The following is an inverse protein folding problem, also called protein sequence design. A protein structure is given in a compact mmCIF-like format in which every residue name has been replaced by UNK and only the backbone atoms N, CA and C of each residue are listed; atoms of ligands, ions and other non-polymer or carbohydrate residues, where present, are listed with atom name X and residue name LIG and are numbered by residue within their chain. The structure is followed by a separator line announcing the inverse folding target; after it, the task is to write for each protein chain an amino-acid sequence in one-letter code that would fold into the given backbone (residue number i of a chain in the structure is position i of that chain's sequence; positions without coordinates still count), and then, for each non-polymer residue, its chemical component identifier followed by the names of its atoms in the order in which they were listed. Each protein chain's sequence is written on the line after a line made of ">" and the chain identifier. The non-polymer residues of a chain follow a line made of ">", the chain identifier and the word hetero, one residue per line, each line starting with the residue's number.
data_IF_098937879424
#
_entry.id   IF_098937879424
#
_cell.length_a   1.000
_cell.length_b   1.000
_cell.length_c   1.000
_cell.angle_alpha   90.00
_cell.angle_beta   90.00
_cell.angle_gamma   90.00
#
_symmetry.space_group_name_H-M   'P 1'
#
loop_
_entity.id
_entity.type
_entity.pdbx_description
1 polymer ?
#
# COMPACT_ATOMS: atom_id res chain seq x y z
N UNK A 1 -15.93 -17.89 13.99
CA UNK A 1 -15.66 -16.33 14.00
C UNK A 1 -14.33 -17.24 14.96
N UNK A 2 -13.19 -17.18 13.73
CA UNK A 2 -11.50 -18.05 14.19
C UNK A 2 -11.26 -17.01 15.32
N UNK A 3 -11.18 -17.29 16.85
CA UNK A 3 -10.75 -16.22 17.85
C UNK A 3 -9.39 -16.46 17.67
N UNK A 4 -8.64 -14.99 17.49
CA UNK A 4 -7.00 -15.11 17.40
C UNK A 4 -6.75 -16.07 18.82
N UNK A 5 -5.92 -16.89 19.13
CA UNK A 5 -5.37 -17.47 20.20
C UNK A 5 -4.50 -17.18 20.45
N UNK A 6 -4.28 -16.47 21.07
CA UNK A 6 -2.70 -15.64 20.92
C UNK A 6 -2.80 -14.45 22.65
N UNK A 7 -1.30 -14.11 22.50
CA UNK A 7 -0.91 -13.03 23.52
C UNK A 7 -1.96 -12.07 22.72
N UNK A 8 -2.59 -10.97 23.25
CA UNK A 8 -2.73 -9.82 22.82
C UNK A 8 -1.98 -8.41 22.99
N UNK A 9 -1.49 -7.93 22.12
CA UNK A 9 -0.58 -6.48 22.50
C UNK A 9 -1.14 -5.22 21.66
N UNK A 10 -2.10 -4.66 22.75
CA UNK A 10 -2.37 -3.29 22.17
C UNK A 10 -1.20 -2.24 22.22
N UNK A 11 -0.63 -2.14 20.84
CA UNK A 11 0.18 -1.45 20.64
C UNK A 11 -0.04 0.81 20.61
N UNK A 12 0.69 1.48 20.81
CA UNK A 12 0.23 2.74 21.03
C UNK A 12 1.30 3.43 20.10
N UNK A 13 2.21 3.22 19.20
CA UNK A 13 3.02 3.42 17.98
C UNK A 13 3.97 2.32 18.06
N UNK A 14 4.46 2.27 16.52
CA UNK A 14 5.47 1.94 16.01
C UNK A 14 6.26 2.35 16.00
N UNK A 15 7.66 2.56 16.24
CA UNK A 15 8.74 2.80 16.22
C UNK A 15 9.76 2.65 15.20
N UNK A 16 10.11 1.32 14.49
CA UNK A 16 11.48 1.25 13.64
C UNK A 16 10.25 0.43 13.52
N UNK A 17 11.04 0.10 11.67
CA UNK A 17 11.01 -0.74 10.71
C UNK A 17 12.42 -1.02 10.03
N UNK A 18 12.85 -2.37 10.31
CA UNK A 18 14.03 -2.46 9.57
C UNK A 18 14.46 -4.34 9.08
N UNK A 19 15.38 -4.23 8.03
CA UNK A 19 15.58 -5.60 7.55
C UNK A 19 16.54 -5.97 8.64
N UNK A 20 16.72 -7.12 8.75
CA UNK A 20 18.38 -7.88 9.71
C UNK A 20 19.30 -7.72 8.57
N UNK A 21 20.21 -8.13 8.67
CA UNK A 21 22.35 -8.03 7.98
C UNK A 21 21.74 -9.21 7.50
N UNK A 22 20.73 -10.04 7.26
CA UNK A 22 20.99 -11.77 6.48
C UNK A 22 19.80 -11.19 5.46
N UNK A 23 19.10 -10.37 5.62
CA UNK A 23 18.23 -10.13 4.56
C UNK A 23 16.38 -10.80 4.67
N UNK A 24 16.54 -11.74 5.49
CA UNK A 24 15.77 -12.12 5.84
C UNK A 24 14.75 -12.47 6.70
N UNK A 25 14.75 -11.41 7.76
CA UNK A 25 13.84 -10.92 8.44
C UNK A 25 13.55 -9.47 8.74
N UNK A 26 12.31 -9.23 8.63
CA UNK A 26 11.58 -8.12 8.72
C UNK A 26 11.35 -7.92 9.95
N UNK A 27 11.52 -6.63 10.98
CA UNK A 27 11.19 -6.10 12.45
C UNK A 27 11.26 -4.98 12.59
N UNK A 28 10.01 -5.51 13.11
CA UNK A 28 8.79 -4.23 13.41
C UNK A 28 8.55 -3.83 15.25
N UNK A 29 9.88 -2.45 15.04
CA UNK A 29 9.43 -1.69 16.63
C UNK A 29 8.28 -1.04 17.29
N UNK A 30 7.82 -1.76 18.35
CA UNK A 30 6.37 -0.57 19.09
C UNK A 30 6.91 -0.69 20.20
N UNK A 31 5.77 0.36 20.63
CA UNK A 31 5.48 0.40 22.41
C UNK A 31 4.42 0.14 22.45
N UNK A 32 4.10 -0.88 23.66
CA UNK A 32 2.43 -1.04 23.89
C UNK A 32 2.07 0.12 24.68
N UNK A 33 0.66 0.25 25.13
CA UNK A 33 -0.29 1.08 25.84
C UNK A 33 0.70 1.74 27.48
N UNK A 34 1.43 0.50 28.18
CA UNK A 34 2.48 0.99 29.60
C UNK A 34 4.09 1.16 28.59
N UNK A 35 3.92 1.47 27.71
CA UNK A 35 5.06 2.33 27.15
C UNK A 35 6.34 1.50 27.06
N UNK A 36 6.53 -0.36 27.34
CA UNK A 36 7.23 -1.20 27.05
C UNK A 36 7.22 -1.38 25.51
N UNK A 37 8.53 -1.96 25.50
CA UNK A 37 8.98 -1.92 24.14
C UNK A 37 8.59 -3.54 23.29
N UNK A 38 8.35 -3.73 22.39
CA UNK A 38 7.38 -5.13 21.63
C UNK A 38 8.16 -4.70 20.41
N UNK A 39 8.89 -6.25 19.95
CA UNK A 39 9.22 -6.40 18.60
C UNK A 39 8.56 -7.34 18.48
N UNK A 40 8.37 -7.10 16.84
CA UNK A 40 7.49 -8.08 16.26
C UNK A 40 8.53 -8.35 15.07
N UNK A 41 8.96 -9.63 14.64
CA UNK A 41 9.95 -10.32 13.94
C UNK A 41 8.90 -11.40 12.83
N UNK A 42 9.01 -11.11 11.42
CA UNK A 42 8.63 -11.69 10.51
C UNK A 42 9.20 -12.10 9.66
N UNK A 43 9.69 -13.24 8.93
CA UNK A 43 10.01 -13.58 7.79
C UNK A 43 9.52 -13.10 6.78
N UNK A 44 10.02 -12.87 5.49
CA UNK A 44 9.81 -12.42 4.72
C UNK A 44 8.42 -12.97 4.13
N UNK A 45 8.37 -14.38 3.95
CA UNK A 45 6.85 -14.46 3.30
C UNK A 45 5.78 -14.15 4.03
N UNK A 46 6.57 -14.03 5.44
CA UNK A 46 4.81 -13.05 6.27
C UNK A 46 4.28 -12.08 6.35
N UNK A 47 5.73 -11.12 5.71
CA UNK A 47 5.52 -9.80 5.49
C UNK A 47 4.46 -9.39 3.86
N UNK A 48 5.62 -10.24 2.94
CA UNK A 48 4.86 -10.24 1.92
C UNK A 48 2.82 -10.99 2.16
N UNK A 49 3.04 -11.72 2.85
CA UNK A 49 1.60 -12.47 3.60
C UNK A 49 0.39 -11.21 3.86
N UNK A 50 1.39 -10.14 4.91
CA UNK A 50 0.62 -8.71 5.18
C UNK A 50 0.70 -8.07 3.94
N UNK A 51 1.42 -7.83 3.41
CA UNK A 51 1.17 -7.16 2.66
C UNK A 51 -0.02 -7.51 1.32
N UNK A 52 0.03 -8.40 1.15
CA UNK A 52 -1.50 -9.04 0.23
C UNK A 52 -2.60 -9.30 1.27
N UNK A 53 -3.02 -8.94 2.45
CA UNK A 53 -3.68 -8.97 3.32
C UNK A 53 -4.36 -7.74 3.72
N UNK A 54 -3.54 -6.50 4.29
CA UNK A 54 -3.69 -5.37 4.89
C UNK A 54 -4.21 -4.16 4.03
N UNK A 55 -3.91 -4.27 3.25
CA UNK A 55 -4.79 -3.71 2.16
C UNK A 55 -6.20 -3.64 2.82
N UNK A 56 -6.78 -4.61 2.46
CA UNK A 56 -8.07 -5.09 2.45
C UNK A 56 -8.50 -4.92 3.98
N UNK A 57 -8.07 -5.30 4.89
CA UNK A 57 -8.38 -4.84 6.27
C UNK A 57 -8.55 -3.72 6.68
N UNK A 58 -7.24 -2.67 6.07
CA UNK A 58 -7.41 -1.06 6.21
C UNK A 58 -8.93 -0.49 5.86
N UNK A 59 -9.13 -1.44 4.77
CA UNK A 59 -10.70 -0.70 3.53
C UNK A 59 -12.12 -0.93 4.50
N UNK A 60 -11.62 -2.77 4.96
CA UNK A 60 -12.93 -2.77 6.18
C UNK A 60 -13.20 -2.37 7.21
N UNK A 61 -11.79 -1.88 7.97
CA UNK A 61 -11.79 -0.62 9.10
C UNK A 61 -12.52 0.45 8.82
N UNK A 62 -11.87 0.88 7.22
CA UNK A 62 -12.56 2.26 7.58
C UNK A 62 -13.85 2.36 6.90
N UNK A 63 -14.52 0.94 6.12
CA UNK A 63 -15.94 1.47 6.26
C UNK A 63 -16.86 1.17 7.30
N UNK A 64 -16.24 -0.04 8.56
CA UNK A 64 -16.93 0.33 9.71
C UNK A 64 -17.01 1.21 10.40
N UNK A 65 -16.03 2.19 9.96
CA UNK A 65 -15.89 3.42 11.02
C UNK A 65 -16.58 4.47 10.46
N UNK A 66 -16.81 4.55 9.61
CA UNK A 66 -17.57 5.50 8.36
C UNK A 66 -19.27 5.23 7.85
N UNK A 67 -19.24 3.90 7.95
CA UNK A 67 -20.68 3.36 7.53
C UNK A 67 -20.95 3.70 5.75
N UNK A 68 -19.68 4.22 5.02
CA UNK A 68 -19.98 4.49 4.07
C UNK A 68 -18.56 3.68 2.87
N UNK A 69 -19.37 3.08 2.07
CA UNK A 69 -18.39 2.16 1.20
C UNK A 69 -17.86 2.74 0.17
N UNK A 70 -17.73 3.70 -0.02
CA UNK A 70 -17.31 4.96 -1.42
C UNK A 70 -16.15 5.34 -0.23
N UNK A 71 -15.98 5.44 0.63
CA UNK A 71 -14.10 6.22 1.48
C UNK A 71 -13.28 4.95 0.79
N UNK A 72 -11.78 5.36 1.14
CA UNK A 72 -11.17 4.94 0.46
C UNK A 72 -9.46 5.46 0.80
N UNK A 73 -8.44 4.59 1.30
CA UNK A 73 -7.33 5.22 1.50
C UNK A 73 -7.24 5.19 0.42
N UNK A 74 -6.24 6.28 -0.14
CA UNK A 74 -5.72 6.68 -1.17
C UNK A 74 -4.23 7.02 -0.62
N UNK A 75 -3.09 6.80 -1.37
CA UNK A 75 -2.07 7.35 -1.37
C UNK A 75 -1.35 8.23 -2.43
N UNK A 76 -1.17 9.31 -2.29
CA UNK A 76 -0.61 10.31 -3.20
C UNK A 76 0.82 9.42 -4.54
N UNK A 77 0.29 9.12 -5.59
CA UNK A 77 1.54 8.65 -6.46
C UNK A 77 2.07 9.63 -6.51
N UNK A 78 3.47 9.38 -6.26
CA UNK A 78 4.74 10.17 -6.41
C UNK A 78 5.60 10.00 -7.70
N UNK A 79 5.87 8.71 -7.30
CA UNK A 79 7.19 8.31 -8.41
C UNK A 79 6.11 7.29 -9.46
N UNK A 80 6.77 6.69 -10.49
CA UNK A 80 6.77 5.37 -11.21
C UNK A 80 7.35 5.21 -12.30
N UNK A 81 7.80 4.13 -12.65
CA UNK A 81 8.46 3.46 -13.48
C UNK A 81 8.15 2.21 -14.19
N UNK A 82 8.11 1.73 -15.28
CA UNK A 82 7.53 0.94 -16.23
C UNK A 82 9.09 -0.06 -16.91
N UNK A 83 9.46 -1.03 -17.02
CA UNK A 83 10.47 -1.60 -17.38
C UNK A 83 9.84 -2.95 -17.95
N UNK A 84 11.29 -3.64 -18.78
CA UNK A 84 10.97 -4.42 -19.87
C UNK A 84 12.07 -5.04 -19.46
N UNK A 85 11.65 -6.88 -19.10
CA UNK A 85 12.69 -7.61 -18.31
C UNK A 85 12.49 -8.07 -19.46
N UNK A 86 14.18 -8.37 -19.89
CA UNK A 86 14.52 -9.37 -21.35
C UNK A 86 14.41 -11.00 -21.12
N UNK A 87 13.96 -11.69 -21.76
CA UNK A 87 13.18 -12.78 -21.57
C UNK A 87 12.27 -13.19 -21.14
N UNK A 88 11.03 -12.36 -20.23
CA UNK A 88 10.13 -12.16 -19.99
C UNK A 88 8.77 -11.91 -20.42
N UNK A 89 7.73 -12.26 -20.53
CA UNK A 89 6.46 -12.38 -21.46
C UNK A 89 5.53 -10.89 -20.45
N UNK A 90 6.72 -9.59 -19.70
CA UNK A 90 5.31 -8.89 -18.92
C UNK A 90 6.78 -7.61 -18.68
N UNK A 91 5.38 -6.74 -18.59
CA UNK A 91 6.54 -5.54 -18.28
C UNK A 91 6.62 -5.49 -16.37
N UNK A 92 7.46 -5.00 -15.91
CA UNK A 92 7.26 -4.46 -14.40
C UNK A 92 6.93 -3.32 -14.51
N UNK A 93 6.16 -2.59 -13.31
CA UNK A 93 5.38 -1.46 -13.38
C UNK A 93 5.83 -1.35 -11.89
N UNK A 94 6.55 -0.33 -11.34
CA UNK A 94 6.64 0.68 -10.22
C UNK A 94 6.24 1.50 -9.73
N UNK A 95 5.08 1.67 -8.82
CA UNK A 95 4.57 2.59 -8.28
C UNK A 95 4.88 2.85 -7.10
N UNK A 96 5.18 4.08 -6.78
CA UNK A 96 5.62 4.40 -4.88
C UNK A 96 5.05 6.09 -4.74
N UNK A 97 4.59 6.56 -3.76
CA UNK A 97 4.64 8.02 -2.83
C UNK A 97 5.84 8.42 -2.54
N UNK A 98 5.67 9.64 -2.44
CA UNK A 98 6.95 10.45 -1.72
C UNK A 98 7.78 10.18 -0.52
N UNK A 99 6.93 9.28 0.04
CA UNK A 99 7.37 9.28 1.96
C UNK A 99 8.14 7.45 1.86
N UNK A 100 7.91 7.07 0.37
CA UNK A 100 9.03 5.67 0.54
C UNK A 100 7.86 4.52 0.28
N UNK A 101 7.01 4.63 0.59
CA UNK A 101 5.70 3.55 -0.03
C UNK A 101 6.55 2.89 -1.03
N UNK A 102 6.18 1.99 -1.59
CA UNK A 102 6.52 1.27 -3.10
C UNK A 102 6.36 0.14 -3.34
N UNK A 103 5.59 -0.43 -4.68
CA UNK A 103 5.11 -1.71 -4.74
C UNK A 103 5.29 -1.80 -6.32
N UNK A 104 5.80 -3.45 -6.43
CA UNK A 104 6.35 -3.47 -8.01
C UNK A 104 5.33 -4.61 -8.77
N UNK A 105 4.58 -4.08 -9.93
CA UNK A 105 3.53 -5.07 -10.18
C UNK A 105 4.25 -5.83 -11.81
N UNK A 106 3.89 -7.34 -11.99
CA UNK A 106 4.36 -7.68 -13.44
C UNK A 106 3.02 -7.66 -13.84
N UNK A 107 3.01 -7.13 -15.19
CA UNK A 107 2.14 -6.84 -15.95
C UNK A 107 2.39 -7.35 -17.46
N UNK A 108 1.30 -8.49 -17.60
CA UNK A 108 1.13 -8.62 -19.24
C UNK A 108 1.17 -7.51 -20.13
N UNK A 109 1.52 -7.46 -21.35
CA UNK A 109 1.56 -6.79 -22.72
C UNK A 109 -0.25 -5.90 -22.83
N UNK A 110 -1.00 -6.85 -23.09
CA UNK A 110 -2.07 -6.99 -22.84
C UNK A 110 -3.09 -6.17 -22.06
N UNK A 111 -2.79 -6.43 -20.71
CA UNK A 111 -3.29 -5.71 -19.61
C UNK A 111 -2.57 -3.86 -19.33
N UNK A 112 -1.36 -4.24 -19.81
CA UNK A 112 -0.84 -2.91 -19.74
C UNK A 112 -1.36 -1.63 -20.84
N UNK A 113 -2.19 -2.66 -22.25
CA UNK A 113 -2.01 -1.64 -23.08
C UNK A 113 -3.80 -1.40 -22.62
N UNK A 114 -4.48 -2.28 -22.04
CA UNK A 114 -5.92 -1.74 -21.29
C UNK A 114 -5.71 -0.69 -20.24
N UNK A 115 -4.76 -0.94 -19.77
CA UNK A 115 -4.49 0.05 -18.42
C UNK A 115 -4.44 1.29 -18.89
N UNK A 116 -3.31 1.40 -19.61
CA UNK A 116 -2.79 3.15 -20.91
C UNK A 116 -3.83 3.47 -21.34
N UNK A 117 -4.76 2.91 -22.10
CA UNK A 117 -6.29 3.36 -22.88
C UNK A 117 -7.38 3.57 -21.75
N UNK A 118 -7.29 3.15 -20.63
CA UNK A 118 -8.30 4.12 -19.31
C UNK A 118 -7.90 4.95 -19.08
N UNK A 119 -6.36 4.78 -18.36
CA UNK A 119 -5.89 6.26 -17.61
C UNK A 119 -6.06 7.31 -19.00
N UNK A 120 -5.64 7.17 -20.11
CA UNK A 120 -5.68 8.67 -21.15
C UNK A 120 -7.14 8.99 -20.62
N UNK A 121 -7.83 8.20 -20.82
CA UNK A 121 -9.15 8.21 -21.49
C UNK A 121 -9.73 9.31 -19.85
N UNK A 122 -9.40 8.32 -19.17
CA UNK A 122 -9.72 9.23 -17.82
C UNK A 122 -8.74 10.60 -17.23
N UNK A 123 -7.23 10.39 -17.91
CA UNK A 123 -7.00 11.85 -17.46
C UNK A 123 -7.81 13.24 -18.42
N UNK A 124 -7.65 13.12 -19.57
CA UNK A 124 -8.73 13.87 -20.56
C UNK A 124 -10.34 14.46 -20.01
N UNK A 125 -10.81 13.25 -19.07
CA UNK A 125 -12.24 13.80 -18.48
C UNK A 125 -11.99 14.31 -17.08
N UNK A 126 -10.98 14.45 -16.91
CA UNK A 126 -10.69 14.96 -15.24
C UNK A 126 -10.20 16.65 -15.60
N UNK A 127 -9.03 16.90 -16.83
CA UNK A 127 -8.67 18.12 -16.91
C UNK A 127 -9.84 18.80 -17.18
N UNK A 128 -10.95 18.33 -17.60
CA UNK A 128 -11.92 19.67 -18.04
C UNK A 128 -12.65 19.94 -16.76
N UNK A 129 -12.71 19.21 -15.72
CA UNK A 129 -13.06 19.74 -13.82
C UNK A 129 -12.46 20.23 -12.92
N UNK A 130 -10.99 19.66 -13.46
CA UNK A 130 -10.34 20.79 -12.16
C UNK A 130 -8.70 20.84 -12.60
N UNK A 131 -8.32 22.03 -11.98
CA UNK A 131 -7.29 23.06 -12.72
C UNK A 131 -5.77 22.25 -11.84
N UNK A 132 -4.89 22.14 -12.49
CA UNK A 132 -3.75 21.02 -12.46
C UNK A 132 -3.39 21.07 -11.15
N UNK A 133 -3.75 22.19 -9.96
CA UNK A 133 -2.74 21.59 -8.55
C UNK A 133 -4.17 21.68 -7.57
N UNK A 134 -5.06 21.09 -7.85
CA UNK A 134 -6.35 21.16 -6.67
C UNK A 134 -6.33 19.20 -6.56
N UNK A 135 -5.47 18.66 -7.29
CA UNK A 135 -5.64 17.19 -6.74
C UNK A 135 -4.99 16.90 -5.87
N UNK A 136 -3.53 17.23 -5.50
CA UNK A 136 -3.21 16.59 -3.92
C UNK A 136 -3.83 17.11 -3.05
N UNK A 137 -4.90 18.50 -2.55
CA UNK A 137 -5.60 18.36 -1.21
C UNK A 137 -6.89 17.06 -1.31
N UNK A 138 -7.71 17.28 -2.83
CA UNK A 138 -8.39 16.37 -2.90
C UNK A 138 -8.25 15.02 -2.66
N UNK A 139 -7.25 14.58 -2.78
CA UNK A 139 -6.68 13.22 -2.66
C UNK A 139 -6.40 12.22 -1.22
N UNK A 140 -6.53 13.62 -0.09
CA UNK A 140 -6.04 13.53 1.19
C UNK A 140 -7.87 13.52 1.86
N UNK A 141 -8.69 13.99 1.08
CA UNK A 141 -10.03 13.77 1.38
C UNK A 141 -10.94 12.84 0.49
N UNK A 142 -10.68 11.88 0.55
CA UNK A 142 -11.13 10.08 0.41
C UNK A 142 -10.88 9.59 1.71
N UNK A 143 -10.53 10.01 2.39
CA UNK A 143 -10.23 9.45 3.72
C UNK A 143 -10.74 9.52 4.58
#
# INVERSE_FOLDING_TARGET
>A
MERIVGTTVDIAELTVCEVDESGRLIRLGARDRAGAPVTITLSLDQAESIMMTLPHLLKKALHARTNDPHYRIVFPLGRWTVEQVEGHACLIMTLGTADGFEVSFGAPPDMSRALAAVLKQAALAVDSRIGADAWRASCGALN
#
